data_IF_068351084760
#
_entry.id   IF_068351084760
#
_cell.length_a   1.000
_cell.length_b   1.000
_cell.length_c   1.000
_cell.angle_alpha   90.00
_cell.angle_beta   90.00
_cell.angle_gamma   90.00
#
_symmetry.space_group_name_H-M   'P 1'
#
loop_
_entity.id
_entity.type
_entity.pdbx_description
1 polymer ?
#
# COMPACT_ATOMS: atom_id res chain seq x y z
N UNK A 1 16.55 -17.34 17.26
CA UNK A 1 16.44 -16.24 15.85
C UNK A 1 16.78 -14.97 16.19
N UNK A 2 17.30 -14.21 14.82
CA UNK A 2 17.92 -13.15 15.20
C UNK A 2 16.93 -12.25 15.36
N UNK A 3 16.49 -11.31 16.89
CA UNK A 3 15.71 -10.49 16.72
C UNK A 3 15.34 -9.54 15.39
N UNK A 4 16.41 -9.08 14.67
CA UNK A 4 16.33 -8.46 13.55
C UNK A 4 15.75 -8.99 12.78
N UNK A 5 15.58 -10.22 12.54
CA UNK A 5 15.03 -10.76 11.33
C UNK A 5 13.56 -11.16 11.44
N UNK A 6 13.08 -11.42 12.87
CA UNK A 6 11.93 -11.28 13.20
C UNK A 6 11.21 -9.77 13.16
N UNK A 7 11.73 -8.80 13.55
CA UNK A 7 11.42 -7.19 13.33
C UNK A 7 11.05 -6.84 11.66
N UNK A 8 12.07 -7.91 10.73
CA UNK A 8 12.01 -7.84 9.46
C UNK A 8 10.68 -8.27 8.89
N UNK A 9 10.54 -9.49 9.46
CA UNK A 9 9.41 -10.38 9.33
C UNK A 9 7.96 -10.42 9.80
N UNK A 10 7.91 -9.49 10.60
CA UNK A 10 6.59 -8.80 10.94
C UNK A 10 6.50 -7.60 10.28
N UNK A 11 7.08 -6.89 9.72
CA UNK A 11 7.42 -5.92 8.78
C UNK A 11 6.65 -6.06 7.50
N UNK A 12 7.20 -7.07 6.79
CA UNK A 12 6.68 -7.77 5.73
C UNK A 12 5.52 -8.30 6.26
N UNK A 13 5.10 -8.96 6.81
CA UNK A 13 3.98 -9.47 7.18
C UNK A 13 3.02 -8.06 7.27
N UNK A 14 3.65 -6.98 8.50
CA UNK A 14 2.41 -5.90 7.97
C UNK A 14 2.22 -5.06 7.01
N UNK A 15 3.02 -5.06 6.31
CA UNK A 15 3.09 -4.51 4.58
C UNK A 15 2.28 -5.34 3.73
N UNK A 16 2.22 -6.24 3.91
CA UNK A 16 1.53 -7.67 2.75
C UNK A 16 -0.47 -7.40 3.21
N UNK A 17 -0.24 -7.33 4.97
CA UNK A 17 -1.51 -7.10 5.34
C UNK A 17 -2.22 -6.01 4.98
N UNK A 18 -1.38 -4.94 5.51
CA UNK A 18 -1.73 -3.26 4.41
C UNK A 18 -1.88 -3.46 3.07
N UNK A 19 -1.44 -3.90 2.14
CA UNK A 19 -2.00 -3.99 1.02
C UNK A 19 -2.98 -5.56 0.77
N UNK A 20 -3.36 -6.26 1.28
CA UNK A 20 -4.61 -6.60 1.22
C UNK A 20 -5.72 -5.63 1.80
N UNK A 21 -5.51 -5.47 2.86
CA UNK A 21 -6.67 -4.88 3.47
C UNK A 21 -7.40 -3.07 2.17
N UNK A 22 -5.65 -2.83 2.01
CA UNK A 22 -6.43 -1.62 1.13
C UNK A 22 -7.44 -2.54 -0.23
N UNK A 23 -6.63 -3.41 -1.12
CA UNK A 23 -7.05 -4.34 -2.12
C UNK A 23 -8.62 -4.33 -1.61
N UNK A 24 -8.98 -4.90 -0.68
CA UNK A 24 -10.07 -5.17 -0.03
C UNK A 24 -11.46 -3.71 -0.29
N UNK A 25 -11.10 -2.61 0.26
CA UNK A 25 -11.60 -0.94 0.54
C UNK A 25 -11.77 -0.95 -0.97
N UNK A 26 -10.54 -1.28 -1.98
CA UNK A 26 -10.61 -0.24 -3.19
C UNK A 26 -11.63 -1.66 -3.79
N UNK A 27 -12.03 -2.74 -3.62
CA UNK A 27 -13.11 -3.43 -4.25
C UNK A 27 -14.21 -2.70 -4.25
N UNK A 28 -14.62 -2.76 -2.44
CA UNK A 28 -16.14 -1.73 -1.90
C UNK A 28 -16.03 -0.68 -3.01
N UNK A 29 -15.15 0.22 -2.87
CA UNK A 29 -15.38 1.47 -3.36
C UNK A 29 -15.59 1.18 -4.63
N UNK A 30 -15.26 0.37 -5.50
CA UNK A 30 -15.23 0.12 -6.96
C UNK A 30 -16.36 -0.38 -7.18
N UNK A 31 -17.10 -1.32 -6.67
CA UNK A 31 -18.54 -1.65 -6.65
C UNK A 31 -18.95 -0.73 -6.37
N UNK A 32 -19.32 0.11 -5.41
CA UNK A 32 -20.25 1.19 -4.86
C UNK A 32 -19.75 2.29 -5.58
N UNK A 33 -18.85 2.58 -6.30
CA UNK A 33 -18.79 3.70 -7.36
C UNK A 33 -19.35 3.27 -8.80
N UNK A 34 -19.68 2.20 -9.34
CA UNK A 34 -19.93 1.58 -10.68
C UNK A 34 -21.33 2.15 -10.76
N UNK A 35 -21.93 2.71 -9.54
CA UNK A 35 -23.31 3.53 -9.55
C UNK A 35 -23.16 4.91 -10.13
N UNK A 36 -21.83 5.56 -10.03
CA UNK A 36 -21.82 6.58 -10.18
C UNK A 36 -20.80 7.16 -11.98
N UNK A 37 -21.66 7.52 -12.83
CA UNK A 37 -21.16 7.73 -13.92
C UNK A 37 -19.79 8.24 -14.02
N UNK A 38 -19.73 9.50 -12.97
CA UNK A 38 -18.69 10.50 -13.21
C UNK A 38 -17.19 9.70 -12.79
N UNK A 39 -17.30 8.20 -11.94
CA UNK A 39 -16.35 7.52 -11.48
C UNK A 39 -15.72 6.78 -12.59
N UNK A 40 -16.79 5.99 -13.62
CA UNK A 40 -16.44 5.42 -14.53
C UNK A 40 -15.68 6.23 -15.72
N UNK A 41 -16.12 7.69 -16.11
CA UNK A 41 -15.34 8.46 -16.84
C UNK A 41 -13.83 9.22 -16.39
N UNK A 42 -13.37 8.63 -15.10
CA UNK A 42 -12.09 8.75 -14.62
C UNK A 42 -11.44 7.61 -14.85
N UNK A 43 -11.70 6.56 -14.44
CA UNK A 43 -10.99 5.26 -13.92
C UNK A 43 -11.02 4.25 -15.07
N UNK A 44 -12.26 4.39 -15.98
CA UNK A 44 -11.96 3.71 -17.67
C UNK A 44 -10.76 3.71 -18.57
N UNK A 45 -10.10 5.24 -18.45
CA UNK A 45 -8.55 5.10 -19.35
C UNK A 45 -7.44 4.53 -18.80
N UNK A 46 -7.55 4.32 -17.23
CA UNK A 46 -6.29 4.00 -16.86
C UNK A 46 -6.66 2.49 -16.70
N UNK A 47 -7.66 1.35 -16.77
CA UNK A 47 -8.01 0.58 -16.48
C UNK A 47 -6.98 -0.39 -17.79
N UNK A 48 -6.29 -1.03 -16.89
CA UNK A 48 -5.63 -2.52 -17.91
C UNK A 48 -3.96 -1.76 -18.23
N UNK A 49 -3.70 -0.28 -18.10
CA UNK A 49 -2.28 -0.17 -18.18
C UNK A 49 -1.35 -0.06 -16.78
N UNK A 50 -0.20 -0.62 -17.69
CA UNK A 50 1.06 -0.98 -16.41
C UNK A 50 0.93 0.32 -15.63
N UNK A 51 0.90 1.38 -16.24
CA UNK A 51 1.58 3.32 -14.99
C UNK A 51 0.61 3.26 -14.54
N UNK A 52 -0.96 2.53 -14.53
CA UNK A 52 -2.00 2.85 -13.33
C UNK A 52 -0.74 1.95 -11.95
N UNK A 53 -0.54 0.67 -11.97
CA UNK A 53 0.09 0.27 -10.72
C UNK A 53 0.94 1.32 -9.93
N UNK A 54 1.65 1.77 -10.64
CA UNK A 54 2.80 3.36 -10.39
C UNK A 54 2.00 4.30 -9.88
N UNK A 55 0.83 5.07 -10.75
CA UNK A 55 0.48 5.56 -10.20
C UNK A 55 -1.12 5.27 -8.57
N UNK A 56 -0.99 4.10 -8.64
CA UNK A 56 -1.77 3.44 -7.55
C UNK A 56 -0.77 3.62 -6.48
N UNK A 57 0.38 3.21 -6.35
CA UNK A 57 1.56 3.35 -5.58
C UNK A 57 1.95 4.90 -4.96
N UNK A 58 1.74 5.62 -5.79
CA UNK A 58 1.70 7.29 -5.50
C UNK A 58 0.67 7.40 -4.71
N UNK A 59 -0.63 7.33 -5.20
CA UNK A 59 -1.90 8.29 -5.14
C UNK A 59 -2.95 7.71 -4.34
N UNK A 60 -2.34 6.86 -2.90
CA UNK A 60 -2.95 6.48 -1.75
C UNK A 60 -3.78 5.42 -2.08
N UNK A 61 -3.31 4.22 -3.20
CA UNK A 61 -4.18 3.17 -3.40
C UNK A 61 -3.39 2.19 -2.35
N UNK A 62 -4.05 0.64 -3.07
CA UNK A 62 -3.84 -1.11 -1.89
C UNK A 62 -2.50 -0.83 -1.91
N UNK A 63 -1.59 -0.21 -3.58
CA UNK A 63 -0.11 -0.58 -3.31
C UNK A 63 0.94 0.54 -2.47
N UNK A 64 0.27 1.79 -2.15
CA UNK A 64 0.77 2.75 -1.47
C UNK A 64 1.06 2.72 -0.13
N UNK A 65 -0.41 1.36 0.44
CA UNK A 65 -0.20 1.22 1.59
C UNK A 65 0.64 0.42 2.25
N UNK A 66 0.86 -1.11 1.31
CA UNK A 66 2.01 -1.50 1.90
C UNK A 66 3.46 -0.72 1.61
N UNK A 67 3.87 -0.13 0.78
CA UNK A 67 5.00 0.99 0.54
C UNK A 67 5.13 1.52 1.66
N UNK A 68 4.53 1.91 2.46
CA UNK A 68 4.26 3.05 3.23
C UNK A 68 4.44 2.24 4.70
N UNK A 69 4.02 0.90 4.70
CA UNK A 69 4.40 0.50 6.09
C UNK A 69 6.10 0.14 5.86
N UNK A 70 6.32 -0.77 4.76
CA UNK A 70 8.04 -0.86 4.64
C UNK A 70 8.69 0.56 4.65
N UNK A 71 8.09 1.72 3.75
CA UNK A 71 9.30 3.13 4.16
C UNK A 71 9.01 2.92 5.79
N UNK A 72 8.10 3.29 6.69
CA UNK A 72 8.22 3.81 7.74
C UNK A 72 8.52 2.91 8.57
N UNK A 73 8.39 1.26 8.45
CA UNK A 73 9.72 0.54 9.24
C UNK A 73 10.85 0.87 8.77
N UNK A 74 11.16 0.64 7.61
CA UNK A 74 12.65 0.62 7.70
C UNK A 74 13.36 1.87 8.03
N UNK A 75 12.76 3.40 7.89
CA UNK A 75 12.76 4.38 8.86
C UNK A 75 13.08 4.32 10.24
N UNK A 76 12.21 3.78 10.54
CA UNK A 76 12.19 3.64 12.16
C UNK A 76 13.45 3.14 12.82
N UNK A 77 13.35 1.70 12.21
CA UNK A 77 14.69 0.35 12.31
C UNK A 77 15.97 1.39 12.28
N UNK A 78 15.88 2.15 10.81
CA UNK A 78 17.36 3.28 11.01
C UNK A 78 17.88 4.23 12.26
N UNK A 79 16.23 5.05 12.29
CA UNK A 79 16.25 5.73 13.60
C UNK A 79 16.82 4.96 14.57
N UNK A 80 16.33 3.90 15.25
CA UNK A 80 16.95 3.11 16.47
C UNK A 80 17.96 2.44 16.36
N UNK A 81 18.97 2.28 15.02
CA UNK A 81 20.22 1.83 15.20
C UNK A 81 21.54 2.94 14.52
N UNK A 82 20.59 4.50 14.88
CA UNK A 82 21.39 5.43 14.57
C UNK A 82 21.29 6.29 16.40
N UNK A 83 20.20 5.64 16.93
CA UNK A 83 20.73 5.77 18.69
C UNK A 83 19.79 7.29 18.37
N UNK A 84 18.78 7.65 17.61
CA UNK A 84 18.00 8.83 17.60
C UNK A 84 16.81 9.26 17.86
N UNK A 85 16.30 8.16 19.10
CA UNK A 85 15.44 7.94 19.33
C UNK A 85 14.89 8.01 20.90
#
# INVERSE_FOLDING_TARGET
MDPTLISLGALALAGAAATVSGCAEDLESDVGSQSNPNSQVQLGPQMGNIHRYFNKAISGEPVSYGLYVAVAGSVAWALINAGLN
#
